data_IF_700150906036
#
_entry.id   IF_700150906036
#
_cell.length_a   1.000
_cell.length_b   1.000
_cell.length_c   1.000
_cell.angle_alpha   90.00
_cell.angle_beta   90.00
_cell.angle_gamma   90.00
#
_symmetry.space_group_name_H-M   'P 1'
#
loop_
_entity.id
_entity.type
_entity.pdbx_description
1 polymer ?
#
# COMPACT_ATOMS: atom_id res chain seq x y z
N UNK A 1 17.56 12.90 17.47
CA UNK A 1 17.46 13.21 15.94
C UNK A 1 17.06 14.43 15.38
N UNK A 2 17.72 15.01 14.10
CA UNK A 2 16.91 16.23 13.73
C UNK A 2 15.65 15.85 12.80
N UNK A 3 14.42 16.21 13.02
CA UNK A 3 13.48 15.34 12.78
C UNK A 3 13.18 15.84 11.05
N UNK A 4 13.18 14.53 10.02
CA UNK A 4 12.92 15.04 8.66
C UNK A 4 11.81 15.62 7.80
N UNK A 5 11.73 16.65 7.44
CA UNK A 5 10.10 17.06 6.93
C UNK A 5 9.72 16.37 5.30
N UNK A 6 11.02 16.11 4.55
CA UNK A 6 10.56 15.57 3.09
C UNK A 6 11.71 14.31 2.72
N UNK A 7 11.69 14.35 1.69
CA UNK A 7 12.46 13.06 0.98
C UNK A 7 13.75 13.31 1.29
N UNK A 8 14.41 14.72 0.68
CA UNK A 8 15.66 15.14 0.67
C UNK A 8 16.47 14.91 2.09
N UNK A 9 15.75 15.60 3.04
CA UNK A 9 15.87 15.80 4.35
C UNK A 9 16.11 14.26 4.82
N UNK A 10 15.03 13.33 4.93
CA UNK A 10 15.22 11.73 5.01
C UNK A 10 16.64 11.61 4.51
N UNK A 11 16.89 11.19 3.27
CA UNK A 11 18.01 10.78 2.18
C UNK A 11 19.57 11.42 2.85
N UNK A 12 19.56 12.76 3.10
CA UNK A 12 20.55 13.35 3.90
C UNK A 12 20.94 12.60 5.04
N UNK A 13 19.99 12.13 6.21
CA UNK A 13 20.03 11.22 7.19
C UNK A 13 20.47 10.28 7.11
N UNK A 14 20.00 9.75 6.07
CA UNK A 14 20.57 8.31 5.62
C UNK A 14 22.06 8.21 5.44
N UNK A 15 22.53 9.42 4.54
CA UNK A 15 23.70 9.34 4.50
C UNK A 15 24.63 9.50 5.04
N UNK A 16 24.24 10.72 6.29
CA UNK A 16 25.33 11.39 7.09
C UNK A 16 25.48 10.38 8.21
N UNK A 17 24.52 9.25 8.18
CA UNK A 17 24.21 8.16 9.60
C UNK A 17 24.78 6.75 9.44
N UNK A 18 24.48 6.58 7.69
CA UNK A 18 24.94 5.24 7.25
C UNK A 18 23.93 4.65 7.62
N UNK A 19 22.77 4.71 7.78
CA UNK A 19 21.73 3.84 8.05
C UNK A 19 21.03 3.94 6.72
N UNK A 20 19.96 3.06 6.56
CA UNK A 20 18.53 2.50 5.82
C UNK A 20 17.46 3.55 6.70
N UNK A 21 16.33 3.59 5.33
CA UNK A 21 15.56 4.54 6.03
C UNK A 21 14.88 3.91 6.83
N UNK A 22 14.54 2.64 7.14
CA UNK A 22 13.88 1.90 8.23
C UNK A 22 14.18 2.24 9.34
N UNK A 23 15.69 2.35 9.39
CA UNK A 23 16.28 2.59 10.95
C UNK A 23 16.32 4.09 11.13
N UNK A 24 16.49 5.41 10.21
CA UNK A 24 16.13 6.59 10.64
C UNK A 24 14.58 6.83 10.83
N UNK A 25 13.71 5.99 10.45
CA UNK A 25 12.13 5.76 10.30
C UNK A 25 12.08 5.43 11.86
N UNK A 26 12.22 4.56 12.84
CA UNK A 26 12.52 3.68 13.68
C UNK A 26 13.25 4.49 15.17
N UNK A 27 14.42 5.41 14.12
CA UNK A 27 14.74 5.72 15.83
C UNK A 27 13.80 7.36 16.11
N UNK A 28 13.04 7.56 14.88
CA UNK A 28 12.22 8.92 14.84
C UNK A 28 11.18 8.53 15.86
N UNK A 29 10.23 7.30 15.82
CA UNK A 29 9.07 6.46 16.65
C UNK A 29 9.75 7.10 18.16
N UNK A 30 11.32 5.93 18.33
CA UNK A 30 11.52 6.15 19.91
C UNK A 30 11.58 7.85 20.12
N UNK A 31 12.69 8.71 19.40
CA UNK A 31 12.15 10.12 20.24
C UNK A 31 11.07 10.81 20.52
N UNK A 32 10.33 10.54 19.44
CA UNK A 32 9.09 11.35 19.01
C UNK A 32 8.10 10.57 20.15
N UNK A 33 8.23 9.35 19.87
CA UNK A 33 7.10 8.77 21.19
C UNK A 33 7.64 8.75 22.41
N UNK A 34 8.60 9.14 22.72
CA UNK A 34 9.29 9.29 24.26
C UNK A 34 9.19 7.84 25.02
N UNK A 35 9.68 6.86 24.55
CA UNK A 35 9.59 5.24 24.58
C UNK A 35 10.84 4.82 23.83
N UNK A 36 10.80 3.33 24.44
CA UNK A 36 11.79 2.56 24.79
C UNK A 36 11.77 1.61 23.35
N UNK A 37 13.14 1.24 22.65
CA UNK A 37 13.38 0.34 21.64
C UNK A 37 12.22 -0.73 21.45
N UNK A 38 12.32 -1.38 22.52
CA UNK A 38 11.37 -2.67 22.39
C UNK A 38 10.09 -2.07 22.87
N UNK A 39 9.68 -1.35 23.09
CA UNK A 39 8.09 -0.79 22.95
C UNK A 39 7.80 -0.54 21.25
N UNK A 40 8.54 -0.04 20.85
CA UNK A 40 8.54 0.52 19.36
C UNK A 40 8.36 -0.83 18.21
N UNK A 41 9.16 -1.85 18.75
CA UNK A 41 9.51 -2.89 17.87
C UNK A 41 8.20 -4.29 18.62
N UNK A 42 7.87 -3.83 19.58
CA UNK A 42 6.97 -5.18 20.15
C UNK A 42 5.25 -4.60 19.79
N UNK A 43 5.72 -2.96 19.23
CA UNK A 43 4.37 -2.72 18.12
C UNK A 43 4.56 -2.76 16.68
N UNK A 44 5.39 -2.76 16.64
CA UNK A 44 5.81 -3.10 15.02
C UNK A 44 5.67 -4.60 14.92
N UNK A 45 5.62 -5.47 15.63
CA UNK A 45 5.40 -6.84 15.66
C UNK A 45 3.89 -7.05 15.79
N UNK A 46 3.40 -6.35 16.67
CA UNK A 46 1.67 -6.42 16.78
C UNK A 46 1.39 -6.10 15.36
N UNK A 47 1.36 -5.27 14.84
CA UNK A 47 1.33 -5.11 13.31
C UNK A 47 1.36 -5.97 12.48
N UNK A 48 2.44 -6.84 12.34
CA UNK A 48 3.22 -7.64 11.11
C UNK A 48 1.87 -8.78 11.71
N UNK A 49 1.66 -9.09 13.02
CA UNK A 49 1.05 -10.01 13.14
C UNK A 49 -0.15 -10.02 12.88
N UNK A 50 -1.25 -8.97 12.99
CA UNK A 50 -2.52 -8.69 12.13
C UNK A 50 -2.41 -8.56 10.87
N UNK A 51 -0.93 -7.63 10.17
CA UNK A 51 -0.87 -7.73 8.40
C UNK A 51 -1.36 -9.45 7.96
N UNK A 52 -0.52 -10.33 9.12
CA UNK A 52 -0.71 -11.55 8.40
C UNK A 52 -1.63 -12.25 8.18
N UNK A 53 -2.78 -12.40 9.66
CA UNK A 53 -3.94 -12.47 9.81
C UNK A 53 -4.93 -12.08 8.92
N UNK A 54 -4.94 -10.74 8.19
CA UNK A 54 -5.83 -10.53 7.62
C UNK A 54 -5.49 -10.81 6.46
N UNK A 55 -4.09 -11.49 5.60
CA UNK A 55 -3.69 -11.16 4.36
C UNK A 55 -3.77 -13.22 4.09
N UNK A 56 -3.83 -14.00 5.30
CA UNK A 56 -3.68 -15.45 5.17
C UNK A 56 -5.79 -16.13 5.24
N UNK A 57 -5.53 -15.41 6.11
CA UNK A 57 -7.53 -16.15 6.64
C UNK A 57 -8.48 -15.90 5.61
N UNK A 58 -8.23 -14.98 5.16
CA UNK A 58 -9.69 -15.31 4.26
C UNK A 58 -9.36 -16.34 2.67
N UNK A 59 -7.72 -16.31 2.46
CA UNK A 59 -7.81 -17.72 1.93
C UNK A 59 -8.52 -18.88 1.86
N UNK A 60 -8.28 -19.44 3.44
CA UNK A 60 -8.70 -20.40 3.80
C UNK A 60 -9.45 -20.39 4.14
N UNK A 61 -10.67 -19.25 4.82
CA UNK A 61 -12.25 -19.15 5.38
C UNK A 61 -12.67 -17.95 4.25
N UNK A 62 -13.24 -18.17 2.93
CA UNK A 62 -13.76 -16.73 2.74
C UNK A 62 -14.86 -16.31 3.46
N UNK A 63 -15.20 -14.88 3.45
CA UNK A 63 -16.40 -14.38 4.52
C UNK A 63 -16.70 -13.42 3.08
N UNK A 64 -18.18 -13.49 2.98
CA UNK A 64 -18.94 -12.47 1.88
C UNK A 64 -18.85 -11.22 2.80
N UNK A 65 -18.49 -9.94 2.18
CA UNK A 65 -19.08 -8.73 2.96
C UNK A 65 -19.92 -8.35 2.83
N UNK A 66 -19.84 -7.09 3.86
CA UNK A 66 -21.61 -6.70 4.22
C UNK A 66 -22.02 -6.42 3.19
N UNK A 67 -21.33 -5.48 2.48
CA UNK A 67 -22.06 -5.33 0.40
C UNK A 67 -22.21 -6.33 0.04
N UNK A 68 -21.87 -7.62 0.09
CA UNK A 68 -21.79 -8.50 -0.42
C UNK A 68 -21.26 -8.47 -2.14
N UNK A 69 -20.49 -7.12 -2.21
CA UNK A 69 -20.14 -7.32 -3.52
C UNK A 69 -18.49 -8.17 -3.59
N UNK A 70 -17.76 -9.08 -2.58
CA UNK A 70 -16.55 -9.25 -2.54
C UNK A 70 -16.75 -10.41 -1.92
N UNK A 71 -15.63 -11.50 -1.59
CA UNK A 71 -15.57 -12.83 -0.31
C UNK A 71 -15.43 -13.69 -0.62
N UNK A 72 -14.08 -14.00 -1.17
CA UNK A 72 -13.74 -15.44 -1.99
C UNK A 72 -13.04 -15.19 -3.45
N UNK A 73 -12.43 -13.94 -4.07
CA UNK A 73 -11.82 -13.46 -4.83
C UNK A 73 -10.37 -13.99 -4.53
N UNK A 74 -9.74 -14.03 -2.96
CA UNK A 74 -8.64 -14.29 -3.04
C UNK A 74 -8.42 -15.90 -2.77
N UNK A 75 -9.63 -16.39 -2.53
CA UNK A 75 -8.85 -17.62 -2.38
C UNK A 75 -9.34 -18.45 -3.82
N UNK A 76 -10.08 -17.80 -5.09
CA UNK A 76 -9.94 -18.55 -6.07
C UNK A 76 -9.00 -17.91 -7.06
N UNK A 77 -8.34 -16.60 -6.53
CA UNK A 77 -6.23 -16.67 -7.25
C UNK A 77 -5.90 -17.50 -6.66
N UNK A 78 -6.05 -17.88 -5.08
CA UNK A 78 -4.67 -19.03 -5.03
C UNK A 78 -5.13 -20.20 -5.15
N UNK A 79 -6.47 -20.36 -5.69
CA UNK A 79 -6.62 -22.13 -6.48
C UNK A 79 -6.31 -22.01 -7.58
N UNK A 80 -6.05 -20.88 -8.79
CA UNK A 80 -5.76 -21.01 -9.86
C UNK A 80 -4.17 -20.82 -10.12
N UNK A 81 -3.44 -20.12 -9.08
CA UNK A 81 -2.04 -20.04 -9.07
C UNK A 81 -1.66 -21.39 -8.34
N UNK A 82 -2.33 -22.27 -7.71
CA UNK A 82 -1.85 -24.25 -7.05
C UNK A 82 -2.67 -25.08 -8.91
N UNK A 83 -3.14 -24.52 -9.55
CA UNK A 83 -3.53 -25.14 -11.08
C UNK A 83 -2.51 -25.13 -12.20
N UNK A 84 -1.60 -24.40 -11.83
CA UNK A 84 -0.04 -24.02 -12.59
C UNK A 84 -0.60 -23.35 -14.09
N UNK A 85 -1.27 -22.43 -13.80
CA UNK A 85 -2.18 -22.03 -14.62
C UNK A 85 -2.19 -19.98 -15.05
N UNK A 86 -1.41 -19.68 -13.93
CA UNK A 86 -0.92 -18.67 -13.29
C UNK A 86 -0.55 -18.14 -14.40
N UNK A 87 0.03 -16.53 -15.47
CA UNK A 87 0.47 -15.55 -15.84
C UNK A 87 1.24 -14.67 -15.42
N UNK A 88 1.11 -14.48 -13.76
CA UNK A 88 1.85 -13.33 -13.13
C UNK A 88 2.87 -13.90 -12.91
N UNK A 89 3.07 -14.95 -12.53
CA UNK A 89 4.46 -15.57 -11.47
C UNK A 89 4.02 -15.66 -10.44
N UNK A 90 4.98 -16.85 -9.62
CA UNK A 90 4.70 -16.86 -8.22
C UNK A 90 4.63 -16.31 -7.26
N UNK A 91 5.71 -14.74 -7.32
CA UNK A 91 5.32 -13.82 -6.26
C UNK A 91 4.19 -13.01 -6.36
N UNK A 92 4.36 -12.31 -7.91
CA UNK A 92 3.29 -11.76 -7.87
C UNK A 92 1.84 -12.40 -7.59
N UNK A 93 1.53 -13.18 -7.92
CA UNK A 93 0.58 -14.39 -7.65
C UNK A 93 -0.33 -14.32 -6.24
N UNK A 94 1.06 -14.39 -5.06
CA UNK A 94 0.64 -14.60 -3.55
C UNK A 94 0.55 -13.27 -3.18
N UNK A 95 1.33 -11.96 -4.36
CA UNK A 95 1.09 -10.43 -3.48
C UNK A 95 -0.21 -10.12 -3.82
N UNK A 96 -0.67 -10.37 -4.74
CA UNK A 96 -1.86 -10.21 -5.64
C UNK A 96 -3.35 -10.60 -4.26
N UNK A 97 -3.03 -11.84 -4.17
CA UNK A 97 -4.22 -12.85 -3.14
C UNK A 97 -4.01 -12.49 -2.30
N UNK A 98 -2.25 -11.80 -1.51
CA UNK A 98 -2.96 -11.33 0.09
C UNK A 98 -3.06 -10.25 0.24
N UNK A 99 -3.38 -9.03 -0.55
CA UNK A 99 -3.79 -7.91 -0.47
C UNK A 99 -5.20 -8.21 -1.03
N UNK A 100 -5.39 -8.70 -1.87
CA UNK A 100 -7.29 -9.07 -2.00
C UNK A 100 -8.08 -9.66 -1.17
N UNK A 101 -7.31 -11.24 -0.06
CA UNK A 101 -7.04 -10.99 1.38
C UNK A 101 -7.64 -10.42 2.07
N UNK A 102 -6.98 -9.49 2.38
CA UNK A 102 -6.64 -8.20 3.31
C UNK A 102 -7.81 -7.45 2.92
N UNK A 103 -8.28 -7.15 1.55
CA UNK A 103 -9.47 -6.44 1.75
C UNK A 103 -10.85 -7.57 1.95
N UNK A 104 -10.37 -8.22 1.69
CA UNK A 104 -11.93 -9.22 1.87
C UNK A 104 -12.07 -9.03 3.54
N UNK A 105 -10.71 -9.33 4.50
CA UNK A 105 -10.76 -8.86 6.15
C UNK A 105 -11.82 -7.84 6.23
N UNK A 106 -11.15 -6.56 5.35
CA UNK A 106 -11.32 -5.33 5.78
C UNK A 106 -13.41 -4.94 5.48
N UNK A 107 -13.47 -5.74 4.71
CA UNK A 107 -14.78 -5.34 3.63
C UNK A 107 -16.01 -6.25 4.77
N UNK A 108 -15.90 -7.70 5.46
CA UNK A 108 -15.99 -8.24 6.59
C UNK A 108 -16.27 -7.56 7.98
N UNK A 109 -15.83 -6.32 8.19
CA UNK A 109 -15.47 -6.05 9.38
C UNK A 109 -14.33 -6.83 10.55
N UNK A 110 -13.61 -7.21 9.67
CA UNK A 110 -12.09 -7.70 10.47
C UNK A 110 -11.53 -6.70 10.32
N UNK A 111 -10.21 -7.33 11.69
CA UNK A 111 -8.91 -6.45 11.88
C UNK A 111 -8.30 -6.48 11.09
N UNK A 112 -8.00 -5.30 10.37
CA UNK A 112 -6.95 -4.81 9.78
C UNK A 112 -5.67 -3.50 10.03
N UNK A 113 -4.96 -3.62 9.37
CA UNK A 113 -3.85 -2.31 9.96
C UNK A 113 -4.03 -1.52 8.75
N UNK A 114 -4.24 0.04 8.87
CA UNK A 114 -4.71 0.81 8.00
C UNK A 114 -3.25 1.18 6.98
N UNK A 115 -2.48 1.17 5.83
CA UNK A 115 -1.46 1.22 5.05
C UNK A 115 -1.44 1.96 3.85
N UNK A 116 -2.04 3.30 4.05
CA UNK A 116 -2.11 4.16 4.60
C UNK A 116 -4.10 4.45 5.54
N UNK A 117 -4.49 3.94 4.47
CA UNK A 117 -6.20 3.69 4.73
C UNK A 117 -6.55 2.39 4.93
N UNK A 118 -7.59 1.74 5.37
CA UNK A 118 -8.73 1.01 5.54
C UNK A 118 -9.21 0.68 3.84
N UNK A 119 -8.89 1.12 2.86
CA UNK A 119 -9.58 1.01 1.51
C UNK A 119 -8.19 0.67 0.77
N UNK A 120 -6.61 1.09 1.59
CA UNK A 120 -5.61 0.84 0.63
C UNK A 120 -4.65 -0.29 1.46
N UNK A 121 -5.24 -0.83 2.29
CA UNK A 121 -4.63 -1.63 3.59
C UNK A 121 -3.66 -2.81 3.29
N UNK A 122 -4.52 -3.56 1.98
CA UNK A 122 -3.63 -4.69 1.27
C UNK A 122 -2.52 -4.40 0.54
N UNK A 123 -2.06 -3.16 0.00
CA UNK A 123 -0.60 -2.92 -0.79
C UNK A 123 0.20 -3.57 -0.34
N UNK A 124 0.62 -2.82 1.46
CA UNK A 124 1.91 -2.95 1.92
C UNK A 124 1.91 -4.73 2.85
N UNK A 125 1.01 -5.12 3.42
CA UNK A 125 1.27 -6.42 3.69
C UNK A 125 1.17 -7.36 2.31
N UNK A 126 0.26 -7.11 1.11
CA UNK A 126 0.33 -8.07 -0.14
C UNK A 126 1.98 -8.29 -0.22
N UNK A 127 2.61 -6.94 -1.04
CA UNK A 127 3.63 -7.29 -1.45
C UNK A 127 4.86 -8.07 -0.41
N UNK A 128 4.84 -7.40 1.25
CA UNK A 128 5.75 -7.65 1.83
C UNK A 128 5.81 -8.78 2.18
N UNK A 129 4.91 -9.74 2.67
CA UNK A 129 4.35 -11.01 3.02
C UNK A 129 4.92 -12.14 1.66
N UNK A 130 4.27 -11.54 0.19
CA UNK A 130 4.45 -11.89 -0.74
C UNK A 130 6.27 -12.67 -1.00
N UNK A 131 7.47 -11.19 -0.69
CA UNK A 131 8.73 -11.02 -0.78
C UNK A 131 9.32 -12.16 0.35
N UNK A 132 8.55 -12.01 1.79
CA UNK A 132 8.97 -12.83 2.69
C UNK A 132 8.85 -14.19 2.30
N UNK A 133 7.75 -14.39 1.74
CA UNK A 133 7.94 -15.88 1.43
C UNK A 133 8.42 -16.51 0.43
N UNK A 134 8.93 -15.96 -0.66
CA UNK A 134 9.66 -16.41 -1.73
C UNK A 134 11.44 -16.31 -1.74
N UNK A 135 11.64 -15.10 -0.75
CA UNK A 135 12.83 -14.59 -0.33
C UNK A 135 13.31 -15.25 1.20
N UNK A 136 12.39 -15.48 1.87
CA UNK A 136 12.80 -16.45 3.37
C UNK A 136 13.24 -15.06 4.41
N UNK A 137 12.59 -14.26 4.22
CA UNK A 137 12.91 -13.49 5.37
C UNK A 137 12.11 -13.41 6.50
N UNK A 138 12.70 -13.07 7.32
CA UNK A 138 12.10 -13.28 9.01
C UNK A 138 11.12 -12.05 9.34
N UNK A 139 10.87 -12.34 10.39
CA UNK A 139 9.58 -11.43 10.73
C UNK A 139 10.04 -10.09 10.89
N UNK A 140 11.35 -9.80 11.66
CA UNK A 140 12.50 -9.07 12.02
C UNK A 140 12.55 -7.87 10.62
N UNK A 141 12.78 -8.73 10.08
CA UNK A 141 13.16 -8.09 8.64
C UNK A 141 11.87 -7.30 8.16
N UNK A 142 10.84 -8.01 8.11
CA UNK A 142 9.77 -7.57 7.54
C UNK A 142 9.39 -6.62 8.49
N UNK A 143 9.31 -6.44 9.93
CA UNK A 143 9.23 -5.25 10.79
C UNK A 143 9.65 -3.79 10.36
N UNK A 144 11.46 -4.11 10.30
CA UNK A 144 12.53 -3.62 9.55
C UNK A 144 11.91 -2.80 8.18
N UNK A 145 11.77 -3.18 7.42
CA UNK A 145 10.95 -2.94 6.31
C UNK A 145 9.40 -2.21 6.50
N UNK A 146 8.47 -2.83 7.25
CA UNK A 146 7.25 -1.54 7.76
C UNK A 146 7.97 -0.01 8.31
N UNK A 147 8.71 -0.22 8.80
CA UNK A 147 9.34 1.21 9.40
C UNK A 147 9.98 1.84 7.80
N UNK A 148 10.41 1.21 6.98
CA UNK A 148 10.38 2.32 5.59
C UNK A 148 8.83 2.65 4.94
N UNK A 149 7.98 1.58 4.84
CA UNK A 149 7.05 1.76 4.26
C UNK A 149 6.53 3.00 4.90
N UNK A 150 6.43 3.19 6.53
CA UNK A 150 5.90 4.16 7.43
C UNK A 150 6.11 5.72 7.12
N UNK A 151 7.68 5.36 6.78
CA UNK A 151 8.42 6.79 6.80
C UNK A 151 7.43 7.51 5.11
N UNK A 152 7.83 6.92 4.31
CA UNK A 152 7.01 7.08 3.18
C UNK A 152 5.37 7.58 3.66
N UNK A 153 4.64 6.82 4.19
CA UNK A 153 3.18 7.61 4.62
C UNK A 153 3.51 8.64 5.23
N UNK A 154 4.57 8.55 6.05
CA UNK A 154 4.49 10.09 6.86
C UNK A 154 4.52 10.95 6.28
N UNK A 155 5.57 10.66 4.69
CA UNK A 155 5.97 11.81 4.19
C UNK A 155 4.52 12.36 3.14
N UNK A 156 4.17 11.42 2.70
CA UNK A 156 2.87 11.99 1.79
C UNK A 156 1.47 12.31 2.63
N UNK A 157 1.47 11.95 4.11
CA UNK A 157 0.63 12.38 5.19
C UNK A 157 1.07 13.59 5.66
N UNK A 158 2.18 14.57 5.59
CA UNK A 158 2.70 15.67 5.64
C UNK A 158 2.74 16.29 5.00
N UNK A 159 3.20 16.46 4.16
CA UNK A 159 3.15 17.08 2.81
C UNK A 159 2.21 17.79 1.63
N UNK A 160 1.22 16.45 1.44
CA UNK A 160 -0.30 16.44 0.58
C UNK A 160 -1.53 15.45 1.61
N UNK A 161 -2.15 14.47 1.18
CA UNK A 161 -2.68 14.07 1.89
C UNK A 161 -2.67 12.62 1.39
N UNK A 162 -3.97 11.35 2.53
CA UNK A 162 -3.83 9.95 2.29
C UNK A 162 -5.12 10.29 2.12
N UNK A 163 -6.52 10.91 2.01
CA UNK A 163 -7.63 11.10 1.98
C UNK A 163 -7.96 10.39 0.69
N UNK A 164 -9.44 9.87 0.42
CA UNK A 164 -9.41 9.43 -0.90
C UNK A 164 -10.70 10.82 -1.59
N UNK A 165 -11.04 11.28 -0.41
CA UNK A 165 -12.16 12.15 -0.53
C UNK A 165 -11.46 13.81 -1.13
N UNK A 166 -9.79 13.77 -0.72
CA UNK A 166 -9.29 14.86 -1.38
C UNK A 166 -8.35 15.06 -2.45
N UNK A 167 -7.72 13.73 -2.56
CA UNK A 167 -6.35 13.35 -3.55
C UNK A 167 -7.08 11.91 -4.41
N UNK A 168 -8.82 11.63 -4.32
CA UNK A 168 -8.37 10.63 -5.37
C UNK A 168 -7.62 9.39 -4.53
N UNK A 169 -8.14 8.53 -5.30
CA UNK A 169 -7.88 6.84 -4.12
C UNK A 169 -6.32 6.89 -5.04
N UNK A 170 -5.56 7.63 -5.81
CA UNK A 170 -3.95 7.94 -5.93
C UNK A 170 -3.51 8.39 -4.60
N UNK A 171 -4.24 8.94 -3.63
CA UNK A 171 -3.55 9.34 -2.34
C UNK A 171 -4.24 8.17 -1.00
N UNK A 172 -4.52 7.13 -1.52
CA UNK A 172 -4.86 6.14 -0.91
C UNK A 172 -4.12 4.52 -1.77
N UNK A 173 -4.18 4.09 -2.44
CA UNK A 173 -3.84 3.26 -3.50
C UNK A 173 -2.27 3.56 -3.77
N UNK A 174 -2.04 4.58 -4.26
CA UNK A 174 -1.29 5.08 -4.79
C UNK A 174 0.14 5.28 -3.63
N UNK A 175 -0.55 5.98 -2.58
CA UNK A 175 0.46 6.17 -1.16
C UNK A 175 0.78 4.73 -0.93
N UNK A 176 0.16 4.14 -0.61
CA UNK A 176 0.18 2.68 -0.29
C UNK A 176 1.32 1.39 -1.38
N UNK A 177 0.81 1.95 -2.48
CA UNK A 177 2.00 0.80 -3.26
C UNK A 177 3.11 1.69 -3.44
N UNK A 178 3.49 3.10 -3.10
CA UNK A 178 4.53 3.63 -3.21
C UNK A 178 5.38 3.32 -1.78
N UNK A 179 4.93 3.14 -0.61
CA UNK A 179 5.14 2.90 0.72
C UNK A 179 5.74 1.14 -0.13
N UNK A 180 5.10 0.48 -0.67
CA UNK A 180 5.38 -0.69 -0.44
C UNK A 180 7.02 -0.98 -1.09
N UNK A 181 6.47 0.00 -2.21
CA UNK A 181 8.01 -0.37 -3.55
C UNK A 181 9.16 0.37 -2.83
N UNK A 182 9.10 1.34 -2.21
CA UNK A 182 10.18 1.70 -1.47
C UNK A 182 10.72 0.72 -0.16
N UNK A 183 9.91 0.13 0.81
CA UNK A 183 9.77 -1.38 1.46
C UNK A 183 10.65 -2.21 0.91
N UNK A 184 9.28 -2.63 -0.43
CA UNK A 184 10.38 -3.97 -0.32
C UNK A 184 11.49 -3.11 -1.46
N UNK A 185 12.02 -2.17 -2.28
CA UNK A 185 13.61 -2.04 -2.64
C UNK A 185 14.49 -2.13 -1.76
N UNK A 186 14.25 -1.72 -0.37
CA UNK A 186 15.11 -1.73 0.70
C UNK A 186 15.46 -2.93 1.23
N UNK A 187 14.13 -3.78 1.25
CA UNK A 187 14.67 -5.61 1.78
C UNK A 187 15.30 -6.00 0.91
N UNK A 188 15.19 -6.06 -0.40
CA UNK A 188 15.78 -6.92 -1.36
C UNK A 188 16.96 -5.76 -2.18
N UNK A 189 17.81 -5.29 -0.74
CA UNK A 189 19.36 -4.15 -0.79
C UNK A 189 19.39 -3.57 -1.67
N UNK A 190 18.52 -2.73 -2.07
CA UNK A 190 18.56 -1.63 -3.02
C UNK A 190 18.94 -0.44 -2.03
N UNK A 191 19.71 1.18 -2.38
CA UNK A 191 19.97 1.79 -1.68
C UNK A 191 18.45 3.35 -0.97
N UNK A 192 18.84 4.14 -0.34
CA UNK A 192 17.53 5.30 0.03
C UNK A 192 17.99 5.58 -1.06
N UNK A 193 18.27 5.92 -1.99
CA UNK A 193 18.03 6.69 -3.16
C UNK A 193 16.98 5.57 -3.93
N UNK A 194 17.33 4.60 -4.57
CA UNK A 194 16.66 3.46 -5.32
C UNK A 194 15.30 3.47 -3.98
N UNK A 195 14.99 3.80 -2.95
CA UNK A 195 13.47 3.15 -2.53
C UNK A 195 12.92 4.59 -2.75
N UNK A 196 13.53 5.73 -2.57
CA UNK A 196 12.61 7.05 -3.43
C UNK A 196 12.31 7.28 -4.76
N UNK A 197 13.26 6.49 -5.74
CA UNK A 197 13.10 6.39 -7.23
C UNK A 197 11.58 5.34 -7.47
N UNK A 198 11.64 3.90 -6.59
CA UNK A 198 10.57 2.93 -6.21
C UNK A 198 9.43 3.66 -5.94
N UNK A 199 9.34 4.34 -4.76
CA UNK A 199 8.11 5.08 -4.24
C UNK A 199 7.48 6.51 -5.60
N UNK A 200 8.79 7.03 -6.05
CA UNK A 200 8.04 8.26 -6.87
C UNK A 200 7.55 7.26 -8.15
N UNK A 201 8.45 6.47 -9.33
CA UNK A 201 7.43 5.52 -9.72
C UNK A 201 6.43 5.04 -9.86
N UNK A 202 5.57 4.64 -8.61
CA UNK A 202 4.63 3.95 -8.29
C UNK A 202 3.57 5.52 -8.77
N UNK A 203 3.96 6.38 -8.11
CA UNK A 203 3.07 7.81 -8.00
C UNK A 203 2.45 8.44 -9.46
N UNK A 204 3.68 8.15 -10.35
CA UNK A 204 4.05 8.65 -11.37
C UNK A 204 3.02 8.04 -12.18
N UNK A 205 2.70 6.44 -12.13
CA UNK A 205 1.88 5.48 -12.55
C UNK A 205 0.89 5.71 -12.04
N UNK A 206 0.46 5.89 -10.84
CA UNK A 206 -1.08 5.87 -10.58
C UNK A 206 -1.87 6.80 -10.47
N UNK A 207 -1.47 8.38 -11.45
CA UNK A 207 -1.07 10.03 -11.20
C UNK A 207 -3.03 9.56 -11.74
N UNK A 208 -3.62 10.24 -11.37
CA UNK A 208 -4.55 10.95 -11.69
C UNK A 208 -6.36 10.00 -11.34
N UNK A 209 -5.45 8.54 -10.57
CA UNK A 209 -6.77 7.57 -9.91
C UNK A 209 -7.60 8.19 -9.48
N UNK A 210 -9.36 7.97 -9.66
CA UNK A 210 -10.19 8.46 -9.13
C UNK A 210 -10.63 7.60 -7.86
N UNK A 211 -11.53 8.33 -6.93
CA UNK A 211 -12.18 7.44 -5.71
C UNK A 211 -13.66 7.31 -6.28
N UNK A 212 -14.21 6.10 -6.73
CA UNK A 212 -15.69 5.80 -7.13
C UNK A 212 -16.54 4.76 -7.08
N UNK A 213 -16.07 4.32 -5.63
CA UNK A 213 -16.51 3.33 -4.68
C UNK A 213 -18.01 2.50 -5.23
N UNK A 214 -18.29 1.92 -5.52
CA UNK A 214 -19.56 1.01 -5.80
C UNK A 214 -21.04 1.28 -4.60
N UNK A 215 -21.53 2.02 -4.85
CA UNK A 215 -22.51 2.09 -3.31
C UNK A 215 -21.99 3.23 -2.19
N UNK A 216 -20.70 4.03 -2.21
CA UNK A 216 -19.76 4.24 -1.35
C UNK A 216 -19.05 3.22 -0.33
N UNK A 217 -19.23 1.75 -0.63
CA UNK A 217 -18.31 0.74 -0.05
C UNK A 217 -16.95 0.62 -0.42
N UNK A 218 -16.14 -0.13 0.40
CA UNK A 218 -14.81 -0.33 0.37
C UNK A 218 -14.42 -2.05 0.06
N UNK A 219 -15.28 -2.10 -1.24
CA UNK A 219 -14.88 -3.61 -1.46
C UNK A 219 -14.55 -3.34 -3.46
N UNK A 220 -15.57 -2.46 -3.97
CA UNK A 220 -15.52 -2.70 -5.77
C UNK A 220 -15.39 -1.05 -6.20
N UNK A 221 -14.57 -0.47 -6.76
CA UNK A 221 -13.24 -1.21 -7.27
C UNK A 221 -11.98 -1.58 -6.10
N UNK A 222 -12.37 -0.76 -4.88
CA UNK A 222 -11.10 -1.06 -3.75
C UNK A 222 -10.27 -2.43 -3.99
N UNK A 223 -10.74 -3.28 -4.14
CA UNK A 223 -10.32 -4.77 -4.01
C UNK A 223 -9.03 -4.64 -5.14
N UNK A 224 -9.81 -4.56 -6.35
CA UNK A 224 -9.17 -4.61 -7.35
C UNK A 224 -7.95 -3.76 -7.74
N UNK A 225 -8.09 -2.47 -6.73
CA UNK A 225 -7.13 -1.22 -7.10
C UNK A 225 -5.90 -1.95 -6.22
N UNK A 226 -6.27 -2.62 -4.71
CA UNK A 226 -5.04 -3.36 -4.29
C UNK A 226 -4.65 -4.41 -5.23
N UNK A 227 -5.00 -4.78 -5.69
CA UNK A 227 -4.43 -5.85 -6.68
C UNK A 227 -3.30 -5.19 -7.75
N UNK A 228 -3.79 -4.34 -8.17
CA UNK A 228 -3.24 -3.31 -9.27
C UNK A 228 -2.04 -2.32 -8.19
N UNK A 229 -2.24 -2.21 -7.55
CA UNK A 229 -1.49 -1.09 -6.59
C UNK A 229 0.06 -2.28 -5.96
N UNK A 230 -0.63 -3.40 -5.86
CA UNK A 230 1.10 -4.14 -5.75
C UNK A 230 1.62 -4.87 -6.85
N UNK A 231 0.73 -4.79 -8.12
CA UNK A 231 2.26 -4.62 -9.07
C UNK A 231 2.73 -3.99 -9.24
N UNK A 232 2.26 -2.83 -9.34
CA UNK A 232 2.48 -1.43 -10.22
C UNK A 232 3.97 -2.05 -9.30
N UNK A 233 3.42 -1.53 -7.58
CA UNK A 233 4.85 -1.76 -7.01
C UNK A 233 5.80 -2.48 -6.62
N UNK A 234 5.64 -3.69 -6.92
CA UNK A 234 6.62 -4.59 -7.71
C UNK A 234 7.54 -4.11 -8.92
N UNK A 235 6.65 -4.35 -9.48
CA UNK A 235 7.63 -3.28 -11.05
C UNK A 235 8.22 -2.32 -11.04
N UNK A 236 7.88 -1.24 -9.74
CA UNK A 236 8.40 0.07 -9.43
C UNK A 236 9.99 -0.47 -8.79
N UNK A 237 9.82 -1.44 -7.86
CA UNK A 237 10.93 -1.95 -6.87
C UNK A 237 11.69 -2.90 -7.97
N UNK A 238 11.19 -3.33 -8.96
CA UNK A 238 12.28 -4.33 -9.66
C UNK A 238 13.09 -2.87 -10.73
N UNK A 239 12.37 -1.87 -11.05
CA UNK A 239 12.79 -1.00 -11.69
C UNK A 239 14.12 -0.45 -10.87
N UNK A 240 13.57 0.18 -9.90
CA UNK A 240 14.74 0.61 -8.69
C UNK A 240 16.13 -0.14 -8.63
N UNK A 241 15.49 -1.35 -8.22
CA UNK A 241 17.10 -2.32 -8.07
C UNK A 241 17.76 -2.51 -9.34
N UNK A 242 17.23 -2.32 -10.69
CA UNK A 242 17.54 -2.78 -11.76
C UNK A 242 18.86 -1.01 -12.01
N UNK A 243 18.51 -0.12 -11.20
CA UNK A 243 19.53 0.82 -10.84
C UNK A 243 18.43 1.77 -12.16
N UNK A 244 17.52 1.92 -12.92
CA UNK A 244 16.61 2.58 -13.74
C UNK A 244 16.32 3.91 -12.51
N UNK A 245 16.77 5.67 -12.93
CA UNK A 245 16.36 6.56 -12.16
C UNK A 245 15.60 7.05 -12.38
N UNK A 246 15.13 7.86 -11.49
CA UNK A 246 13.59 8.78 -11.61
C UNK A 246 13.99 10.05 -11.66
N UNK A 247 13.63 11.00 -12.66
CA UNK A 247 13.87 12.44 -13.10
C UNK A 247 13.22 13.19 -11.91
N UNK A 248 12.08 12.29 -11.75
CA UNK A 248 11.31 13.57 -10.79
C UNK A 248 11.43 13.20 -9.60
N UNK A 249 11.81 13.33 -8.59
CA UNK A 249 12.03 13.43 -7.20
C UNK A 249 10.94 13.17 -6.59
N UNK A 250 10.84 12.37 -5.48
CA UNK A 250 9.97 11.82 -4.76
C UNK A 250 9.00 13.01 -3.98
N UNK A 251 9.83 14.22 -3.43
CA UNK A 251 8.96 15.52 -2.82
C UNK A 251 8.24 16.02 -3.79
N UNK A 252 9.00 16.04 -5.48
CA UNK A 252 8.27 16.80 -5.93
C UNK A 252 6.83 15.86 -6.59
N UNK A 253 7.00 14.66 -6.68
CA UNK A 253 6.03 13.51 -6.84
C UNK A 253 4.61 13.43 -6.10
N UNK A 254 5.19 13.68 -4.68
CA UNK A 254 3.80 13.86 -3.88
C UNK A 254 2.99 15.19 -3.92
N UNK A 255 3.94 16.19 -4.52
CA UNK A 255 2.88 17.59 -4.86
C UNK A 255 2.48 17.75 -5.76
N UNK A 256 2.81 16.60 -6.91
CA UNK A 256 2.31 16.52 -8.20
C UNK A 256 0.97 15.90 -8.04
N UNK A 257 0.91 14.62 -7.40
CA UNK A 257 -0.02 14.01 -7.28
C UNK A 257 -1.25 14.85 -6.42
N UNK A 258 -0.42 15.27 -5.39
CA UNK A 258 -2.06 16.09 -4.33
C UNK A 258 -2.05 17.54 -5.44
N UNK A 259 -1.08 18.06 -6.09
CA UNK A 259 -2.28 18.91 -7.04
C UNK A 259 -3.35 18.65 -8.42
N UNK A 260 -3.02 17.40 -8.77
CA UNK A 260 -4.14 16.74 -9.92
C UNK A 260 -4.93 15.89 -8.63
N UNK A 261 -4.87 15.56 -7.60
CA UNK A 261 -5.98 14.90 -6.69
C UNK A 261 -6.92 15.96 -6.50
N UNK A 262 -6.70 17.21 -5.73
CA UNK A 262 -7.43 18.38 -5.65
C UNK A 262 -8.38 19.23 -7.06
N UNK A 263 -8.30 19.05 -8.27
CA UNK A 263 -7.79 19.29 -9.42
C UNK A 263 -9.61 18.03 -9.73
N UNK A 264 -9.82 16.85 -8.85
CA UNK A 264 -10.39 16.21 -9.58
C UNK A 264 -11.96 16.57 -9.19
N UNK A 265 -12.99 16.40 -10.36
CA UNK A 265 -14.08 16.57 -9.52
C UNK A 265 -14.47 16.05 -8.72
N UNK A 266 -15.59 16.48 -7.67
CA UNK A 266 -16.44 16.03 -6.51
C UNK A 266 -17.07 14.98 -6.90
N UNK A 267 -17.38 14.60 -7.81
CA UNK A 267 -18.44 13.48 -7.78
C UNK A 267 -17.43 12.38 -8.03
N UNK A 268 -16.02 12.43 -8.36
CA UNK A 268 -14.98 11.42 -8.31
C UNK A 268 -13.80 11.35 -7.17
N UNK A 269 -14.56 11.79 -6.08
CA UNK A 269 -13.71 11.80 -5.01
C UNK A 269 -14.45 11.13 -3.61
N UNK A 270 -14.45 10.23 -3.66
CA UNK A 270 -15.50 9.37 -2.68
C UNK A 270 -16.57 9.39 -2.85
N UNK A 271 -17.49 10.38 -3.20
CA UNK A 271 -18.54 10.39 -3.00
C UNK A 271 -19.70 9.51 -3.85
N UNK A 272 -19.24 8.27 -4.18
CA UNK A 272 -19.75 7.52 -5.20
C UNK A 272 -21.35 8.05 -6.42
N UNK A 273 -20.74 9.25 -6.46
CA UNK A 273 -21.74 10.37 -7.50
C UNK A 273 -21.08 10.10 -9.06
N UNK A 274 -20.44 9.82 -9.47
CA UNK A 274 -19.43 9.03 -10.69
C UNK A 274 -18.45 7.50 -11.02
N UNK A 275 -18.09 8.03 -12.04
CA UNK A 275 -17.18 6.76 -12.37
C UNK A 275 -17.95 5.19 -11.98
N UNK A 276 -16.90 4.50 -11.76
CA UNK A 276 -17.30 3.27 -11.40
C UNK A 276 -19.10 3.12 -10.51
N UNK A 277 -19.17 4.04 -9.89
CA UNK A 277 -20.23 4.05 -8.88
C UNK A 277 -21.58 3.95 -9.34
N UNK A 278 -21.86 5.01 -10.55
CA UNK A 278 -22.57 4.98 -11.61
C UNK A 278 -22.71 3.63 -13.13
N UNK A 279 -21.80 3.21 -12.91
CA UNK A 279 -22.15 2.22 -14.00
C UNK A 279 -23.09 1.52 -13.86
N UNK A 280 -24.61 1.13 -14.89
CA UNK A 280 -25.58 0.46 -15.00
C UNK A 280 -25.32 -0.62 -14.17
N UNK A 281 -24.65 -1.61 -14.70
CA UNK A 281 -24.18 -3.04 -13.80
C UNK A 281 -23.90 -2.49 -12.16
N UNK A 282 -23.34 -1.90 -11.50
CA UNK A 282 -22.72 -1.44 -10.38
C UNK A 282 -23.86 -1.20 -9.67
N UNK A 283 -25.42 -0.33 -10.47
CA UNK A 283 -26.42 0.18 -9.38
C UNK A 283 -26.89 -1.26 -9.43
N UNK A 284 -26.78 -1.66 -10.56
CA UNK A 284 -27.90 -3.09 -10.47
C UNK A 284 -27.50 -3.70 -9.55
N UNK A 285 -26.17 -4.13 -8.90
CA UNK A 285 -25.84 -5.32 -8.28
C UNK A 285 -25.83 -4.61 -6.63
N UNK A 286 -25.18 -2.88 -6.73
CA UNK A 286 -24.99 -2.97 -5.44
C UNK A 286 -26.31 -2.30 -4.52
N UNK A 287 -27.87 -2.27 -4.95
CA UNK A 287 -29.16 -2.25 -4.28
C UNK A 287 -29.38 -1.36 -3.76
N UNK A 288 -27.97 -0.26 -3.49
CA UNK A 288 -28.53 0.96 -3.06
C UNK A 288 -28.85 2.45 -4.12
N UNK A 289 -28.23 2.21 -5.03
CA UNK A 289 -28.73 3.28 -6.48
C UNK A 289 -30.42 3.24 -6.25
N UNK A 290 -31.19 4.34 -6.07
CA UNK A 290 -32.44 4.20 -6.76
C UNK A 290 -32.40 4.59 -7.84
#
# INVERSE_FOLDING_TARGET
MKEFKNAVELLTLCTEKNLPISEIMRQREIILGETTAEDVDARMARVLEIMKDAAFSPVKKPVKSMGGLIGGEAKKLSLHQTSGKSICGNLLDDAITYAMATLETNASMGLIVASPTAGSAGIVPGLLLAVQKHYHFSDEQIQQALFNAGAIGYLAMRNATVAGAVGGCQAETGIAAAMAASAATELLGGTSKQCTYAASTVLMNMLGLVCDPVGGLVEYPCQNRNAAGVANALVAAEMALAGITQLIPLDEMINVMYTVGKKLPAELRETALGGCATAPSACKSCHMCS
#
